data_IF_421918953441
#
_entry.id   IF_421918953441
#
_cell.length_a   1.000
_cell.length_b   1.000
_cell.length_c   1.000
_cell.angle_alpha   90.00
_cell.angle_beta   90.00
_cell.angle_gamma   90.00
#
_symmetry.space_group_name_H-M   'P 1'
#
loop_
_entity.id
_entity.type
_entity.pdbx_description
1 polymer ?
#
# COMPACT_ATOMS: atom_id res chain seq x y z
N UNK A 1 21.53 -3.18 -23.13
CA UNK A 1 20.65 -5.07 -23.04
C UNK A 1 19.62 -4.53 -22.19
N UNK A 2 18.82 -4.80 -22.70
CA UNK A 2 17.42 -4.41 -22.11
C UNK A 2 17.38 -5.27 -20.51
N UNK A 3 17.89 -4.71 -19.45
CA UNK A 3 17.40 -5.47 -18.37
C UNK A 3 16.19 -5.40 -17.65
N UNK A 4 15.58 -6.26 -17.52
CA UNK A 4 13.62 -6.48 -16.81
C UNK A 4 14.51 -5.98 -15.80
N UNK A 5 13.96 -5.70 -14.94
CA UNK A 5 14.06 -5.10 -13.57
C UNK A 5 12.57 -5.73 -12.60
N UNK A 6 12.78 -6.71 -12.23
CA UNK A 6 11.58 -7.28 -11.70
C UNK A 6 11.76 -6.61 -10.11
N UNK A 7 11.07 -5.88 -9.60
CA UNK A 7 10.64 -5.44 -8.40
C UNK A 7 10.40 -6.42 -7.19
N UNK A 8 11.39 -6.74 -6.25
CA UNK A 8 11.40 -7.95 -5.52
C UNK A 8 10.19 -7.78 -4.55
N UNK A 9 9.25 -8.38 -4.37
CA UNK A 9 7.74 -7.93 -3.48
C UNK A 9 8.43 -9.10 -2.39
N UNK A 10 8.71 -8.20 -0.86
CA UNK A 10 8.76 -8.88 0.08
C UNK A 10 7.51 -9.14 0.95
N UNK A 11 7.08 -9.91 1.80
CA UNK A 11 6.07 -10.10 2.61
C UNK A 11 6.32 -9.77 3.64
N UNK A 12 5.79 -8.64 4.31
CA UNK A 12 5.90 -8.44 5.65
C UNK A 12 4.32 -7.96 6.42
N UNK A 13 4.54 -8.49 7.86
CA UNK A 13 3.34 -8.14 8.68
C UNK A 13 3.12 -7.23 9.70
N UNK A 14 2.21 -6.07 9.33
CA UNK A 14 1.76 -5.22 10.59
C UNK A 14 0.71 -5.25 10.98
N UNK A 15 1.09 -4.79 12.34
CA UNK A 15 -0.19 -4.83 12.97
C UNK A 15 -1.14 -3.30 12.83
N UNK A 16 -2.46 -3.11 12.68
CA UNK A 16 -2.83 -2.44 12.04
C UNK A 16 -4.18 -2.44 13.18
N UNK A 17 -4.72 -0.69 13.37
CA UNK A 17 -6.15 -1.11 14.03
C UNK A 17 -7.17 -1.36 13.05
N UNK A 18 -8.02 -2.26 14.33
CA UNK A 18 -9.43 -2.56 13.83
C UNK A 18 -10.20 -1.82 12.61
N UNK A 19 -10.43 -0.29 13.11
CA UNK A 19 -10.93 -0.01 12.76
C UNK A 19 -10.24 0.51 11.30
N UNK A 20 -9.17 0.68 10.73
CA UNK A 20 -8.53 1.27 10.19
C UNK A 20 -8.26 -0.11 8.72
N UNK A 21 -8.19 -1.17 9.24
CA UNK A 21 -8.13 -2.34 8.40
C UNK A 21 -9.48 -2.62 7.92
N UNK A 22 -10.90 -2.34 9.20
CA UNK A 22 -12.20 -2.02 8.21
C UNK A 22 -12.26 -1.15 6.82
N UNK A 23 -11.77 -0.38 7.30
CA UNK A 23 -11.72 0.88 6.19
C UNK A 23 -11.73 0.44 4.91
N UNK A 24 -10.29 -0.08 5.21
CA UNK A 24 -9.34 -0.33 3.97
C UNK A 24 -10.13 -1.82 3.25
N UNK A 25 -10.67 -2.54 3.85
CA UNK A 25 -11.39 -3.75 3.09
C UNK A 25 -12.84 -2.89 2.87
N UNK A 26 -13.62 -2.17 2.79
CA UNK A 26 -14.52 -1.52 2.34
C UNK A 26 -14.23 -0.90 1.26
N UNK A 27 -13.12 0.03 1.20
CA UNK A 27 -12.67 0.52 -0.13
C UNK A 27 -12.00 -0.14 -1.01
N UNK A 28 -11.34 -1.38 -0.88
CA UNK A 28 -10.76 -2.06 -1.80
C UNK A 28 -12.02 -2.49 -2.08
N UNK A 29 -13.18 -3.40 -1.64
CA UNK A 29 -14.47 -4.16 -2.10
C UNK A 29 -15.19 -2.98 -3.39
N UNK A 30 -15.13 -2.02 -2.51
CA UNK A 30 -15.85 -0.73 -3.74
C UNK A 30 -15.03 -0.85 -4.86
N UNK A 31 -13.74 -0.33 -4.55
CA UNK A 31 -12.70 -0.21 -6.04
C UNK A 31 -12.33 -1.31 -7.35
N UNK A 32 -12.84 -2.68 -6.68
CA UNK A 32 -12.07 -4.16 -6.73
C UNK A 32 -11.27 -3.92 -7.01
N UNK A 33 -10.24 -3.50 -6.18
CA UNK A 33 -8.80 -4.21 -5.66
C UNK A 33 -8.46 -5.18 -4.50
N UNK A 34 -7.30 -6.23 -4.68
CA UNK A 34 -7.12 -6.36 -3.62
C UNK A 34 -6.10 -5.19 -2.51
N UNK A 35 -6.48 -5.93 -1.33
CA UNK A 35 -6.26 -5.07 0.12
C UNK A 35 -4.36 -4.77 0.34
N UNK A 36 -3.81 -5.61 -0.17
CA UNK A 36 -2.55 -5.81 -0.28
C UNK A 36 -1.90 -4.23 -1.22
N UNK A 37 -2.71 -4.64 -2.85
CA UNK A 37 -2.79 -3.46 -3.69
C UNK A 37 -2.85 -1.75 -3.19
N UNK A 38 -4.19 -2.29 -2.45
CA UNK A 38 -4.68 -0.63 -1.86
C UNK A 38 -2.97 -0.49 -0.90
N UNK A 39 -2.93 -1.33 -0.11
CA UNK A 39 -2.16 -0.44 0.87
C UNK A 39 -1.02 -0.48 0.45
N UNK A 40 -0.16 -0.78 -0.44
CA UNK A 40 0.79 -0.28 -0.87
C UNK A 40 0.91 0.78 -1.82
N UNK A 41 -0.49 0.98 -2.49
CA UNK A 41 -0.70 2.60 -3.27
C UNK A 41 -0.82 3.89 -1.68
N UNK A 42 -1.40 3.56 -1.35
CA UNK A 42 -1.61 4.29 0.11
C UNK A 42 -0.24 4.71 0.93
N UNK A 43 0.50 3.65 1.17
CA UNK A 43 1.71 3.92 1.57
C UNK A 43 2.44 4.42 0.54
N UNK A 44 2.53 4.21 -0.38
CA UNK A 44 3.50 5.22 -1.62
C UNK A 44 3.25 6.66 -1.39
N UNK A 45 1.83 6.42 -1.67
CA UNK A 45 1.66 8.45 -1.45
C UNK A 45 1.46 8.85 -0.26
N UNK A 46 1.56 8.26 0.63
CA UNK A 46 1.98 8.87 1.70
C UNK A 46 2.99 9.20 1.87
N UNK A 47 4.17 8.65 1.60
CA UNK A 47 5.39 8.78 2.01
C UNK A 47 6.22 9.46 0.72
N UNK A 48 5.12 10.13 -0.50
CA UNK A 48 5.61 11.09 -2.02
C UNK A 48 5.33 12.41 -0.77
N UNK A 49 3.96 12.63 -0.39
CA UNK A 49 3.39 13.33 0.20
C UNK A 49 4.13 13.50 1.66
N UNK A 50 5.19 12.93 1.91
CA UNK A 50 5.36 13.07 3.42
C UNK A 50 6.30 14.60 3.38
N UNK A 51 5.56 15.30 3.92
CA UNK A 51 6.29 17.02 4.10
C UNK A 51 7.93 16.35 4.17
N UNK A 52 8.83 17.01 3.96
CA UNK A 52 9.96 16.40 3.81
C UNK A 52 10.74 17.83 3.94
N UNK A 53 10.36 18.68 4.58
CA UNK A 53 10.55 19.71 4.92
C UNK A 53 11.23 19.24 6.72
N UNK A 54 12.62 18.98 6.36
CA UNK A 54 13.33 19.42 7.40
C UNK A 54 14.59 19.87 7.47
#
# INVERSE_FOLDING_TARGET
MFKVEKDEMVNKTFRLPLKLVEKLYAVAQNQGVSLNNLVRQCCEYALDNLDTDK
#
